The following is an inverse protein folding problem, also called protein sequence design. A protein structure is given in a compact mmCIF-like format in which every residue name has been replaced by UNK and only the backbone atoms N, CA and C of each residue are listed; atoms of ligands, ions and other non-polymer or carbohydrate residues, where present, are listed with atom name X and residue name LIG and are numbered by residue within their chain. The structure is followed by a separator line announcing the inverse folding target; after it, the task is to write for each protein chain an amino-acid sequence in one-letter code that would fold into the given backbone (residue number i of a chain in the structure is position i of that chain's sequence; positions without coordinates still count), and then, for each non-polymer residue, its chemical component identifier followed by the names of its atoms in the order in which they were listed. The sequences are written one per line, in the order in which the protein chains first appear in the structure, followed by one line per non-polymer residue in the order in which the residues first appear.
data_IF_403253164686
#
_entry.id   IF_403253164686
#
_cell.length_a   1.000
_cell.length_b   1.000
_cell.length_c   1.000
_cell.angle_alpha   90.00
_cell.angle_beta   90.00
_cell.angle_gamma   90.00
#
_symmetry.space_group_name_H-M   'P 1'
#
loop_
_entity.id
_entity.type
_entity.pdbx_description
1 polymer ?
#
# COMPACT_ATOMS: atom_id res chain seq x y z
N UNK A 1 5.96 -9.31 -5.06
CA UNK A 1 6.52 -7.59 -5.23
C UNK A 1 7.66 -7.61 -6.33
N UNK A 2 7.25 -6.92 -7.27
CA UNK A 2 8.79 -5.91 -8.08
C UNK A 2 9.69 -5.55 -7.65
N UNK A 3 10.56 -5.40 -8.16
CA UNK A 3 11.53 -5.01 -7.29
C UNK A 3 11.65 -3.50 -7.95
N UNK A 4 12.40 -2.49 -6.69
CA UNK A 4 12.88 -1.53 -7.12
C UNK A 4 13.95 -1.19 -7.49
N UNK A 5 13.78 -0.49 -8.64
CA UNK A 5 14.85 -0.08 -8.83
C UNK A 5 15.51 1.59 -8.75
N UNK A 6 14.89 2.34 -9.27
CA UNK A 6 14.93 3.83 -8.99
C UNK A 6 13.70 4.24 -8.57
N UNK A 7 13.54 5.43 -7.99
CA UNK A 7 12.38 6.31 -7.58
C UNK A 7 13.13 7.71 -7.45
N UNK A 8 12.33 8.71 -7.73
CA UNK A 8 11.82 10.22 -7.85
C UNK A 8 10.71 10.84 -7.18
N UNK A 9 10.70 11.54 -6.33
CA UNK A 9 9.64 12.38 -5.78
C UNK A 9 9.87 14.06 -5.99
N UNK A 10 11.05 14.34 -6.14
CA UNK A 10 11.27 15.51 -6.43
C UNK A 10 10.27 16.52 -7.81
N UNK A 11 10.17 17.47 -8.04
CA UNK A 11 9.69 18.08 -9.15
C UNK A 11 11.01 18.59 -9.98
N UNK A 12 11.40 18.39 -9.49
CA UNK A 12 13.16 18.73 -10.18
C UNK A 12 13.84 17.35 -11.18
N UNK A 13 12.55 16.86 -11.88
CA UNK A 13 13.18 15.49 -12.64
C UNK A 13 12.65 15.41 -13.97
N UNK A 14 12.91 13.94 -14.76
CA UNK A 14 12.92 14.12 -16.11
C UNK A 14 11.26 14.42 -16.17
N UNK A 15 10.20 13.77 -15.39
CA UNK A 15 8.88 13.49 -15.51
C UNK A 15 8.11 14.70 -15.10
N UNK A 16 8.97 15.62 -14.68
CA UNK A 16 8.45 16.83 -13.36
C UNK A 16 7.79 16.18 -12.63
N UNK A 17 7.22 15.00 -12.08
CA UNK A 17 6.04 14.13 -11.40
C UNK A 17 7.04 13.05 -10.38
N UNK A 18 6.58 12.82 -9.45
CA UNK A 18 6.77 11.72 -8.78
C UNK A 18 6.88 10.46 -9.30
N UNK A 19 7.63 9.58 -9.70
CA UNK A 19 7.88 8.17 -10.15
C UNK A 19 8.81 7.15 -9.63
N UNK A 20 8.77 5.90 -10.11
CA UNK A 20 9.14 4.54 -9.33
C UNK A 20 9.49 3.84 -10.85
N UNK A 21 10.13 3.15 -11.07
CA UNK A 21 11.22 1.98 -11.82
C UNK A 21 11.34 0.81 -11.14
N UNK A 22 10.02 -0.21 -11.44
CA UNK A 22 10.15 -1.16 -10.88
C UNK A 22 10.37 -2.41 -12.19
N UNK A 23 10.68 -3.89 -11.40
CA UNK A 23 10.53 -4.80 -12.33
C UNK A 23 9.44 -5.19 -13.09
N UNK A 24 8.91 -5.10 -14.15
CA UNK A 24 7.75 -5.67 -14.94
C UNK A 24 7.33 -7.38 -14.69
N UNK A 25 6.37 -7.18 -13.90
CA UNK A 25 6.06 -8.83 -13.52
C UNK A 25 5.32 -9.42 -14.42
N UNK A 26 5.61 -10.68 -15.43
CA UNK A 26 4.33 -10.95 -15.78
C UNK A 26 3.52 -11.98 -15.79
N UNK A 27 1.86 -11.71 -15.83
CA UNK A 27 1.12 -12.52 -15.05
C UNK A 27 -0.52 -12.27 -15.70
N UNK A 28 -1.35 -12.53 -15.35
CA UNK A 28 -2.87 -12.56 -15.79
C UNK A 28 -3.05 -11.23 -14.88
N UNK A 29 -3.98 -10.71 -15.11
CA UNK A 29 -5.15 -9.72 -14.18
C UNK A 29 -5.81 -10.54 -13.73
N UNK A 30 -6.41 -10.81 -12.39
CA UNK A 30 -7.25 -12.23 -11.99
C UNK A 30 -8.47 -10.94 -12.72
N UNK A 31 -8.78 -10.26 -12.72
CA UNK A 31 -10.20 -10.14 -13.21
C UNK A 31 -10.76 -9.90 -14.39
N UNK A 32 -9.37 -10.21 -15.04
CA UNK A 32 -9.94 -10.65 -17.00
C UNK A 32 -10.18 -11.94 -16.71
N UNK A 33 -9.68 -12.79 -15.88
CA UNK A 33 -10.01 -14.48 -15.92
C UNK A 33 -11.21 -14.79 -15.30
N UNK A 34 -11.65 -14.14 -13.98
CA UNK A 34 -12.04 -14.83 -12.74
C UNK A 34 -13.51 -15.50 -13.04
N UNK A 35 -14.35 -14.88 -14.10
CA UNK A 35 -15.44 -15.61 -14.64
C UNK A 35 -15.21 -16.75 -15.47
N UNK A 36 -13.81 -16.49 -16.15
CA UNK A 36 -13.66 -18.04 -16.83
C UNK A 36 -13.42 -19.38 -16.63
N UNK A 37 -14.73 -19.98 -16.79
CA UNK A 37 -14.46 -20.94 -16.29
C UNK A 37 -13.21 -22.30 -16.73
N UNK A 38 -12.59 -21.94 -18.13
CA UNK A 38 -11.32 -22.94 -18.69
C UNK A 38 -10.24 -22.46 -18.13
N UNK A 39 -10.31 -20.89 -17.20
CA UNK A 39 -8.96 -20.36 -16.34
C UNK A 39 -8.79 -21.36 -15.22
N UNK A 40 -9.95 -21.65 -14.49
CA UNK A 40 -10.16 -22.81 -13.60
C UNK A 40 -9.64 -24.36 -13.19
N UNK A 41 -8.72 -24.89 -14.26
CA UNK A 41 -8.81 -26.11 -14.07
C UNK A 41 -7.47 -26.51 -13.40
N UNK A 42 -7.67 -28.07 -12.99
CA UNK A 42 -6.60 -28.77 -12.82
C UNK A 42 -5.84 -28.19 -11.05
N UNK A 43 -4.92 -27.39 -11.50
CA UNK A 43 -4.17 -27.31 -9.93
C UNK A 43 -4.60 -26.28 -9.85
N UNK A 44 -5.06 -25.01 -10.53
CA UNK A 44 -5.49 -23.83 -10.99
C UNK A 44 -7.00 -23.47 -10.23
N UNK A 45 -7.18 -23.64 -9.03
CA UNK A 45 -8.67 -23.38 -8.03
C UNK A 45 -8.70 -22.29 -7.71
N UNK A 46 -9.90 -21.48 -7.50
CA UNK A 46 -10.13 -20.40 -6.94
C UNK A 46 -10.03 -20.66 -5.30
N UNK A 47 -10.20 -21.84 -4.69
CA UNK A 47 -10.32 -21.63 -3.16
C UNK A 47 -8.55 -22.10 -2.92
N UNK A 48 -7.82 -22.76 -3.66
CA UNK A 48 -6.09 -22.21 -3.55
C UNK A 48 -5.69 -20.88 -3.68
N UNK A 49 -5.83 -20.24 -4.54
CA UNK A 49 -5.59 -19.10 -5.37
C UNK A 49 -6.02 -18.03 -3.08
N UNK A 50 -7.26 -18.44 -3.30
CA UNK A 50 -7.93 -17.71 -1.75
C UNK A 50 -7.22 -18.09 -0.78
N UNK A 51 -6.44 -19.25 -0.78
CA UNK A 51 -5.79 -19.65 0.50
C UNK A 51 -4.21 -18.99 0.33
N UNK A 52 -3.91 -19.01 -0.73
CA UNK A 52 -2.69 -18.28 -1.30
C UNK A 52 -2.80 -16.80 -0.96
N UNK A 53 -3.40 -16.29 -1.35
CA UNK A 53 -4.06 -14.73 -0.93
C UNK A 53 -4.21 -14.29 0.54
N UNK A 54 -4.67 -15.82 1.42
CA UNK A 54 -4.96 -15.30 3.05
C UNK A 54 -3.34 -15.39 3.79
N UNK A 55 -2.54 -16.65 3.16
CA UNK A 55 -1.35 -16.68 3.66
C UNK A 55 -0.69 -15.21 3.59
N UNK A 56 -0.73 -14.71 2.12
CA UNK A 56 0.08 -13.50 2.27
C UNK A 56 -0.38 -12.33 2.84
N UNK A 57 -1.44 -12.50 2.96
CA UNK A 57 -2.40 -11.36 3.97
C UNK A 57 -1.79 -11.33 5.56
N UNK A 58 -2.25 -12.70 5.98
CA UNK A 58 -1.47 -12.59 7.33
C UNK A 58 0.10 -12.67 7.56
N UNK A 59 0.80 -13.07 6.57
CA UNK A 59 2.38 -12.39 6.68
C UNK A 59 2.40 -11.01 6.68
N UNK A 60 1.56 -10.81 5.84
CA UNK A 60 1.89 -8.76 5.60
C UNK A 60 1.19 -8.20 6.89
N UNK A 61 0.02 -8.80 7.36
CA UNK A 61 -0.05 -8.44 8.87
C UNK A 61 1.03 -9.00 10.15
N UNK A 62 1.68 -9.57 9.94
CA UNK A 62 2.58 -9.41 11.00
C UNK A 62 4.09 -9.10 10.92
N UNK A 63 4.04 -8.33 9.68
CA UNK A 63 4.86 -6.86 9.58
C UNK A 63 4.63 -5.86 10.44
N UNK A 64 5.66 -5.42 11.66
CA UNK A 64 5.56 -4.39 12.38
C UNK A 64 5.60 -3.05 11.10
N UNK A 65 4.72 -2.12 10.72
CA UNK A 65 5.29 -1.18 10.15
C UNK A 65 5.53 0.16 10.55
N UNK A 66 5.92 -0.21 12.31
CA UNK A 66 6.42 1.08 12.93
C UNK A 66 7.77 1.39 12.86
N UNK A 67 8.37 0.62 11.69
CA UNK A 67 10.04 0.64 11.25
C UNK A 67 9.99 0.51 9.63
N UNK A 68 8.74 0.93 9.20
CA UNK A 68 8.93 1.18 7.80
C UNK A 68 8.80 2.60 7.76
N UNK A 69 9.40 3.17 6.85
CA UNK A 69 8.97 5.05 6.98
C UNK A 69 8.07 5.22 6.08
N UNK A 70 7.38 6.43 6.17
CA UNK A 70 5.93 6.53 5.96
C UNK A 70 6.48 8.01 4.37
N UNK A 71 5.90 7.69 3.35
CA UNK A 71 5.72 9.24 2.39
C UNK A 71 5.55 9.94 2.33
N UNK A 72 5.68 11.14 3.25
CA UNK A 72 4.59 12.69 3.44
C UNK A 72 4.39 13.63 2.12
N UNK A 73 3.89 14.32 1.80
CA UNK A 73 4.17 15.15 0.66
C UNK A 73 3.84 16.42 1.64
N UNK A 74 5.25 17.38 1.59
CA UNK A 74 4.82 18.44 1.72
C UNK A 74 3.63 19.64 1.11
N UNK A 75 2.57 19.99 1.07
CA UNK A 75 1.74 20.24 0.83
C UNK A 75 2.34 22.24 0.21
N UNK A 76 2.83 22.65 0.62
CA UNK A 76 3.63 24.02 0.40
C UNK A 76 4.28 24.00 -1.01
N UNK A 77 5.57 22.80 -1.01
CA UNK A 77 5.98 22.56 -2.09
C UNK A 77 5.88 21.33 -2.84
N UNK A 78 5.12 20.52 -2.44
CA UNK A 78 4.44 19.77 -3.35
C UNK A 78 6.07 18.43 -3.70
N UNK A 79 6.36 18.63 -2.03
CA UNK A 79 7.96 17.49 -2.37
C UNK A 79 7.66 16.33 -1.02
N UNK A 80 7.70 15.15 -1.33
CA UNK A 80 8.11 14.21 -0.96
C UNK A 80 9.05 13.65 0.02
N UNK A 81 8.77 13.34 1.21
CA UNK A 81 9.68 12.98 2.32
C UNK A 81 9.21 11.67 3.15
N UNK A 82 10.39 10.73 3.59
CA UNK A 82 10.22 9.71 4.08
C UNK A 82 10.80 9.68 5.41
N UNK A 83 9.32 10.15 6.17
CA UNK A 83 9.78 9.53 7.30
C UNK A 83 9.56 8.44 8.33
N UNK A 84 10.56 8.19 9.52
CA UNK A 84 10.55 7.00 10.11
C UNK A 84 9.63 7.11 11.26
N UNK A 85 8.52 5.97 11.48
CA UNK A 85 6.84 6.06 12.09
C UNK A 85 7.55 6.63 13.43
N UNK A 86 6.71 7.50 14.59
CA UNK A 86 5.09 7.14 14.64
C UNK A 86 4.43 8.10 13.89
N UNK A 87 3.87 7.88 13.06
CA UNK A 87 2.53 8.38 12.95
C UNK A 87 2.08 8.37 13.89
N UNK A 88 1.77 9.25 14.53
CA UNK A 88 0.53 9.86 15.87
C UNK A 88 -0.74 9.80 14.79
N UNK A 89 -1.43 8.44 14.53
CA UNK A 89 -2.51 9.15 14.24
C UNK A 89 -3.08 9.87 15.60
N UNK A 90 -3.37 11.07 15.28
CA UNK A 90 -3.69 11.74 16.18
C UNK A 90 -4.78 11.61 16.34
N UNK A 91 -4.95 10.59 17.18
CA UNK A 91 -6.03 10.10 18.34
C UNK A 91 -6.86 11.53 18.51
N UNK A 92 -7.72 11.84 17.75
CA UNK A 92 -8.46 13.11 18.41
C UNK A 92 -8.28 13.28 19.66
N UNK A 93 -7.83 14.04 20.09
CA UNK A 93 -8.42 14.32 22.13
C UNK A 93 -9.29 13.89 21.97
N UNK A 94 -10.43 13.37 22.93
CA UNK A 94 -11.44 13.64 23.54
C UNK A 94 -11.62 14.67 24.26
N UNK A 95 -11.97 15.59 23.27
CA UNK A 95 -11.87 17.16 23.73
C UNK A 95 -13.70 17.02 25.16
N UNK A 96 -13.04 16.84 26.25
CA UNK A 96 -13.82 16.43 27.42
C UNK A 96 -15.40 18.14 26.75
N UNK A 97 -16.11 17.38 27.13
CA UNK A 97 -17.25 17.94 26.70
C UNK A 97 -17.79 18.29 28.43
N UNK A 98 -17.39 19.48 29.17
CA UNK A 98 -17.92 19.51 30.46
C UNK A 98 -19.55 19.49 30.20
N UNK A 99 -20.27 18.22 30.67
CA UNK A 99 -21.58 18.11 30.96
C UNK A 99 -21.81 19.07 31.99
N UNK A 100 -22.43 20.73 31.40
CA UNK A 100 -23.45 22.00 31.99
C UNK A 100 -24.42 21.78 31.57
N UNK A 101 -25.30 21.43 32.17
CA UNK A 101 -26.92 21.40 32.30
C UNK A 101 -27.31 21.65 33.44
N UNK A 102 -28.63 22.24 33.84
CA UNK A 102 -28.98 22.98 34.74
C UNK A 102 -29.31 22.68 35.98
#
# INVERSE_FOLDING_TARGET
MPRIYAYDCTLDNVLPRPYVVTDLLRGTLLVDVWNEASWWTGEWSKERLLASVAKHIVALSGLEFDKIGCLVCDETDGSYHVLSLPCAFDEEEDSGIPNMYP
#
